data_IF_408001247937
#
_entry.id   IF_408001247937
#
_cell.length_a   1.000
_cell.length_b   1.000
_cell.length_c   1.000
_cell.angle_alpha   90.00
_cell.angle_beta   90.00
_cell.angle_gamma   90.00
#
_symmetry.space_group_name_H-M   'P 1'
#
loop_
_entity.id
_entity.type
_entity.pdbx_description
1 polymer ?
#
# COMPACT_ATOMS: atom_id res chain seq x y z
N UNK A 1 -13.91 -10.22 -5.74
CA UNK A 1 -13.35 -9.84 -4.06
C UNK A 1 -14.43 -8.59 -3.47
N UNK A 2 -14.87 -8.91 -2.61
CA UNK A 2 -15.95 -8.06 -1.94
C UNK A 2 -14.97 -6.78 -0.71
N UNK A 3 -15.60 -5.64 -0.76
CA UNK A 3 -15.72 -4.82 0.14
C UNK A 3 -15.39 -5.29 1.48
N UNK A 4 -14.43 -4.71 2.36
CA UNK A 4 -14.45 -5.36 3.69
C UNK A 4 -15.19 -3.87 4.60
N UNK A 5 -15.89 -4.89 5.59
CA UNK A 5 -16.80 -3.60 6.60
C UNK A 5 -16.05 -3.34 7.57
N UNK A 6 -16.30 -2.44 8.45
CA UNK A 6 -15.79 -1.90 8.80
C UNK A 6 -14.47 -2.88 10.35
N UNK A 7 -15.49 -4.14 10.54
CA UNK A 7 -15.01 -5.09 11.30
C UNK A 7 -13.89 -5.53 10.63
N UNK A 8 -13.76 -5.88 9.75
CA UNK A 8 -12.60 -6.40 8.68
C UNK A 8 -11.51 -5.48 8.86
N UNK A 9 -12.04 -4.34 8.18
CA UNK A 9 -10.59 -3.77 8.00
C UNK A 9 -10.25 -3.20 9.58
N UNK A 10 -10.44 -3.16 10.51
CA UNK A 10 -10.22 -2.86 11.81
C UNK A 10 -9.33 -4.29 11.93
N UNK A 11 -9.26 -5.27 11.44
CA UNK A 11 -8.51 -6.36 12.49
C UNK A 11 -7.59 -6.62 10.91
N UNK A 12 -7.67 -6.08 9.82
CA UNK A 12 -6.67 -6.08 9.19
C UNK A 12 -5.82 -5.03 9.28
N UNK A 13 -6.07 -4.00 9.38
CA UNK A 13 -5.21 -3.15 9.86
C UNK A 13 -4.04 -3.39 11.18
N UNK A 14 -4.57 -4.25 11.81
CA UNK A 14 -3.72 -4.45 13.00
C UNK A 14 -2.73 -5.36 12.44
N UNK A 15 -2.58 -5.95 11.11
CA UNK A 15 -1.67 -7.01 10.56
C UNK A 15 -0.74 -5.83 9.87
N UNK A 16 -0.59 -4.74 9.33
CA UNK A 16 -0.09 -3.82 8.86
C UNK A 16 -0.10 -2.35 9.68
N UNK A 17 0.94 -2.20 10.96
CA UNK A 17 0.41 -1.22 11.77
C UNK A 17 0.95 0.12 11.29
N UNK A 18 1.95 -0.18 10.51
CA UNK A 18 2.46 1.19 9.81
C UNK A 18 1.26 1.70 8.55
N UNK A 19 0.29 1.20 8.87
CA UNK A 19 -0.57 1.95 7.51
C UNK A 19 -1.41 2.66 8.36
N UNK A 20 -2.26 3.22 7.87
CA UNK A 20 -3.51 3.89 8.35
C UNK A 20 -4.55 4.10 6.95
N UNK A 21 -5.65 4.29 7.46
CA UNK A 21 -6.64 4.29 7.08
C UNK A 21 -7.31 5.88 6.74
N UNK A 22 -7.62 6.02 5.46
CA UNK A 22 -8.04 7.53 4.79
C UNK A 22 -8.90 7.26 4.16
N UNK A 23 -10.21 7.26 4.78
CA UNK A 23 -11.33 7.27 3.86
C UNK A 23 -11.58 5.63 3.14
N UNK A 24 -11.65 5.85 2.02
CA UNK A 24 -11.50 4.16 1.70
C UNK A 24 -10.54 3.77 0.91
N UNK A 25 -9.40 3.97 2.10
CA UNK A 25 -7.57 4.12 1.49
C UNK A 25 -6.98 3.17 2.67
N UNK A 26 -5.72 3.16 2.02
CA UNK A 26 -4.95 2.95 3.26
C UNK A 26 -3.28 3.46 2.70
N UNK A 27 -2.90 4.23 3.46
CA UNK A 27 -1.89 5.00 2.97
C UNK A 27 -0.15 4.30 4.42
N UNK A 28 0.97 4.45 3.53
CA UNK A 28 2.03 4.36 4.37
C UNK A 28 3.07 5.53 3.81
N UNK A 29 3.81 6.11 4.55
CA UNK A 29 5.10 6.54 4.14
C UNK A 29 6.52 6.23 4.54
N UNK A 30 7.20 5.87 3.33
CA UNK A 30 8.16 5.33 3.77
C UNK A 30 9.63 6.38 3.18
N UNK A 31 10.83 6.13 4.33
CA UNK A 31 11.39 7.17 4.07
C UNK A 31 12.73 6.40 3.71
N UNK A 32 14.17 6.96 2.79
CA UNK A 32 15.10 6.47 2.75
C UNK A 32 15.96 7.09 2.92
N UNK A 33 17.46 7.03 2.49
CA UNK A 33 18.63 7.36 2.86
C UNK A 33 18.68 8.83 1.76
N UNK A 34 18.17 8.68 0.35
CA UNK A 34 18.51 9.29 -0.47
C UNK A 34 17.64 9.43 -1.88
N UNK A 35 17.23 10.08 -2.58
CA UNK A 35 16.57 9.54 -3.74
C UNK A 35 16.63 8.36 -4.68
N UNK A 36 17.69 8.00 -4.92
CA UNK A 36 17.91 6.70 -5.86
C UNK A 36 17.39 5.35 -5.04
N UNK A 37 17.54 5.33 -3.75
CA UNK A 37 17.08 4.37 -3.01
C UNK A 37 15.59 4.47 -3.07
N UNK A 38 15.12 5.47 -3.01
CA UNK A 38 13.37 5.62 -2.81
C UNK A 38 12.96 5.16 -4.61
N UNK A 39 14.05 5.39 -5.37
CA UNK A 39 13.30 4.98 -6.82
C UNK A 39 13.67 3.29 -7.04
N UNK A 40 14.79 2.99 -6.49
CA UNK A 40 14.93 1.46 -6.81
C UNK A 40 13.88 0.72 -5.39
N UNK A 41 13.25 0.98 -4.26
CA UNK A 41 12.27 0.41 -3.90
C UNK A 41 11.16 0.91 -4.58
N UNK A 42 11.00 2.09 -5.65
CA UNK A 42 9.25 2.01 -6.37
C UNK A 42 9.31 1.27 -7.32
N UNK A 43 11.25 1.03 -7.99
CA UNK A 43 10.93 -0.02 -8.93
C UNK A 43 10.65 -1.50 -8.32
N UNK A 44 10.58 -1.77 -7.17
CA UNK A 44 10.44 -3.11 -6.70
C UNK A 44 9.03 -3.20 -6.27
N UNK A 45 8.37 -2.16 -6.11
CA UNK A 45 6.75 -1.83 -5.51
C UNK A 45 5.76 -2.06 -6.87
N UNK A 46 6.64 -1.68 -7.94
CA UNK A 46 6.20 -1.67 -9.41
C UNK A 46 5.86 -3.45 -10.01
N UNK A 47 6.85 -3.64 -9.57
CA UNK A 47 6.93 -5.59 -10.05
C UNK A 47 5.38 -6.34 -9.27
N UNK A 48 5.86 -6.02 -7.75
CA UNK A 48 4.84 -6.83 -6.91
C UNK A 48 3.55 -6.33 -7.23
N UNK A 49 3.36 -4.92 -7.95
CA UNK A 49 1.91 -4.45 -8.17
C UNK A 49 1.24 -4.91 -9.93
N UNK A 50 2.46 -5.38 -10.57
CA UNK A 50 2.23 -5.89 -12.10
C UNK A 50 1.54 -6.97 -11.98
N UNK A 51 2.73 -8.18 -10.69
CA UNK A 51 2.36 -9.49 -10.24
C UNK A 51 0.76 -9.41 -9.63
N UNK A 52 0.60 -8.39 -9.01
CA UNK A 52 -1.08 -8.99 -8.04
C UNK A 52 -2.18 -8.00 -9.14
N UNK A 53 -1.98 -7.41 -10.09
CA UNK A 53 -2.59 -6.95 -10.94
C UNK A 53 -3.48 -5.81 -9.92
N UNK A 54 -2.72 -5.31 -9.39
CA UNK A 54 -3.37 -4.27 -8.68
C UNK A 54 -2.03 -2.99 -8.28
N UNK A 55 -2.79 -1.92 -8.28
CA UNK A 55 -1.87 -0.87 -8.48
C UNK A 55 -1.85 0.44 -7.16
N UNK A 56 -0.78 0.99 -6.42
CA UNK A 56 -1.27 1.89 -5.53
C UNK A 56 -0.79 2.88 -6.56
N UNK A 57 -1.34 4.05 -5.63
CA UNK A 57 -0.65 5.64 -5.76
C UNK A 57 0.43 5.55 -5.31
N UNK A 58 0.99 6.10 -5.96
CA UNK A 58 2.73 6.55 -6.09
C UNK A 58 3.11 7.73 -5.67
N UNK A 59 3.42 8.61 -4.98
CA UNK A 59 3.47 9.46 -4.85
C UNK A 59 5.15 9.76 -3.83
N UNK A 60 6.29 10.80 -4.93
CA UNK A 60 8.08 10.42 -4.85
C UNK A 60 8.09 12.00 -4.40
N UNK A 61 8.75 11.94 -3.24
CA UNK A 61 9.15 13.79 -2.72
C UNK A 61 10.54 13.34 -2.58
N UNK A 62 11.49 13.49 -3.14
CA UNK A 62 13.19 13.41 -2.74
C UNK A 62 13.39 12.17 -2.22
N UNK A 63 13.07 11.69 -1.05
CA UNK A 63 13.45 10.17 -0.20
C UNK A 63 12.49 9.89 0.09
N UNK A 64 11.43 10.90 -0.16
CA UNK A 64 10.01 10.13 1.10
C UNK A 64 9.00 9.09 -0.07
N UNK A 65 8.53 8.39 0.66
CA UNK A 65 7.52 7.35 -1.05
C UNK A 65 6.16 7.42 0.04
N UNK A 66 5.15 7.85 -0.48
CA UNK A 66 3.75 7.64 -0.42
C UNK A 66 3.32 6.58 -1.05
N UNK A 67 2.78 5.48 -0.13
CA UNK A 67 1.68 4.53 -1.37
C UNK A 67 0.76 4.61 -0.18
N UNK A 68 -0.54 4.72 -1.59
CA UNK A 68 -2.12 4.78 -1.05
C UNK A 68 -2.44 3.51 -1.70
N UNK A 69 -3.18 2.47 -1.04
CA UNK A 69 -4.12 1.10 -1.82
C UNK A 69 -5.77 1.51 -1.36
N UNK A 70 -6.33 1.44 -2.42
CA UNK A 70 -7.64 1.05 -2.59
C UNK A 70 -8.29 -0.19 -3.54
N UNK A 71 -9.08 -0.61 -3.76
CA UNK A 71 -9.50 -1.09 -4.63
C UNK A 71 -11.27 -0.72 -5.43
N UNK A 72 -10.87 0.25 -6.40
CA UNK A 72 -11.79 0.95 -7.45
C UNK A 72 -13.05 0.24 -7.32
N UNK A 73 -12.74 -0.84 -8.39
CA UNK A 73 -13.81 -1.63 -8.75
C UNK A 73 -14.50 -1.88 -7.25
N UNK A 74 -14.51 -2.20 -6.23
CA UNK A 74 -15.13 -2.55 -5.55
C UNK A 74 -15.53 -1.50 -4.34
N UNK A 75 -15.27 -0.41 -4.34
CA UNK A 75 -15.46 1.07 -4.18
C UNK A 75 -14.88 0.82 -2.31
N UNK A 76 -13.82 0.40 -2.34
CA UNK A 76 -13.08 0.85 -0.87
C UNK A 76 -12.31 -0.96 -1.23
N UNK A 77 -11.67 -0.95 0.38
CA UNK A 77 -10.89 -1.64 1.02
C UNK A 77 -11.13 -2.97 0.29
N UNK A 78 -10.68 -4.06 0.47
CA UNK A 78 -10.54 -5.20 -0.15
C UNK A 78 -9.41 -5.78 0.20
N UNK A 79 -9.36 -7.59 0.87
CA UNK A 79 -8.12 -8.41 1.28
C UNK A 79 -6.86 -7.93 0.14
N UNK A 80 -7.45 -7.86 -0.95
CA UNK A 80 -5.97 -7.19 -2.10
C UNK A 80 -5.07 -6.16 -1.17
N UNK A 81 -5.76 -4.95 -1.25
CA UNK A 81 -4.75 -4.20 -0.48
C UNK A 81 -4.41 -4.48 0.99
N UNK A 82 -4.73 -5.35 1.91
CA UNK A 82 -3.37 -5.40 2.87
C UNK A 82 -2.73 -6.52 2.78
N UNK A 83 -2.93 -7.41 1.63
CA UNK A 83 -2.43 -8.46 0.72
C UNK A 83 -0.78 -7.97 0.54
N UNK A 84 -1.42 -6.91 -0.39
CA UNK A 84 -0.12 -6.22 -1.44
C UNK A 84 0.75 -5.57 0.03
N UNK A 85 0.18 -5.02 0.55
CA UNK A 85 0.48 -3.66 1.86
C UNK A 85 1.74 -4.48 2.70
N UNK A 86 1.33 -6.06 2.46
CA UNK A 86 2.13 -6.78 3.50
C UNK A 86 3.62 -6.92 2.29
N UNK A 87 2.67 -7.25 1.46
CA UNK A 87 4.25 -7.78 0.59
C UNK A 87 5.20 -6.36 0.38
N UNK A 88 4.97 -5.36 0.32
CA UNK A 88 5.22 -4.15 0.28
C UNK A 88 6.52 -3.72 1.56
N UNK A 89 5.81 -4.17 2.67
CA UNK A 89 6.25 -3.91 3.97
C UNK A 89 7.78 -4.63 3.94
N UNK A 90 7.42 -5.98 3.28
CA UNK A 90 8.89 -6.96 3.09
C UNK A 90 9.78 -6.32 2.48
N UNK A 91 9.99 -5.42 1.99
CA UNK A 91 10.91 -4.62 1.14
C UNK A 91 11.83 -4.12 2.00
N UNK A 92 11.04 -3.76 2.97
CA UNK A 92 12.23 -2.81 4.13
C UNK A 92 12.37 -2.64 5.26
#
# INVERSE_FOLDING_TARGET
>A
MAKLNASAIKNALATVPDWKKAGSTITRTFQFKDFPAAIKFVNAIAKLAEKACHHPDIDIRWNKVVLTLTTHSEGGLTDKDFKLAKQFDRLT
#
